data_IF_746661617755
#
_entry.id   IF_746661617755
#
_cell.length_a   1.000
_cell.length_b   1.000
_cell.length_c   1.000
_cell.angle_alpha   90.00
_cell.angle_beta   90.00
_cell.angle_gamma   90.00
#
_symmetry.space_group_name_H-M   'P 1'
#
loop_
_entity.id
_entity.type
_entity.pdbx_description
1 polymer ?
#
# COMPACT_ATOMS: atom_id res chain seq x y z
N UNK A 1 -28.03 14.00 -8.47
CA UNK A 1 -26.64 14.75 -8.06
C UNK A 1 -25.97 13.58 -6.80
N UNK A 2 -24.23 13.70 -6.53
CA UNK A 2 -23.77 12.88 -5.54
C UNK A 2 -24.66 13.78 -3.92
N UNK A 3 -25.13 14.86 -3.90
CA UNK A 3 -25.56 15.21 -2.55
C UNK A 3 -27.09 14.35 -2.56
N UNK A 4 -27.85 14.52 -3.38
CA UNK A 4 -29.46 14.05 -3.34
C UNK A 4 -29.02 12.36 -3.31
N UNK A 5 -27.80 11.78 -3.79
CA UNK A 5 -27.33 10.12 -3.40
C UNK A 5 -27.14 9.86 -1.66
N UNK A 6 -26.24 11.43 -1.33
CA UNK A 6 -25.87 10.80 0.35
C UNK A 6 -27.17 11.36 0.95
N UNK A 7 -28.23 12.41 0.91
CA UNK A 7 -29.35 12.70 1.28
C UNK A 7 -30.09 11.10 1.94
N UNK A 8 -30.37 10.70 0.21
CA UNK A 8 -31.43 9.18 0.21
C UNK A 8 -30.35 8.22 1.51
N UNK A 9 -29.13 7.89 1.01
CA UNK A 9 -28.82 7.05 1.75
C UNK A 9 -28.30 6.85 3.08
N UNK A 10 -28.05 8.26 3.44
CA UNK A 10 -27.88 8.21 5.01
C UNK A 10 -29.10 8.90 5.45
N UNK A 11 -30.13 9.16 5.17
CA UNK A 11 -31.00 9.98 5.32
C UNK A 11 -30.91 11.33 6.07
N UNK A 12 -29.91 11.62 5.52
CA UNK A 12 -30.22 13.54 5.83
C UNK A 12 -30.56 14.47 5.63
N UNK A 13 -30.85 15.23 5.73
CA UNK A 13 -31.65 16.54 4.93
C UNK A 13 -30.10 17.65 4.39
N UNK A 14 -30.91 18.56 3.63
CA UNK A 14 -29.74 18.78 2.50
C UNK A 14 -28.51 19.98 3.32
N UNK A 15 -28.92 20.60 4.15
CA UNK A 15 -28.55 21.23 5.36
C UNK A 15 -27.32 20.45 6.35
N UNK A 16 -27.34 19.83 6.82
CA UNK A 16 -26.68 18.18 7.57
C UNK A 16 -25.69 18.01 6.37
N UNK A 17 -26.00 17.71 5.10
CA UNK A 17 -25.21 16.67 4.23
C UNK A 17 -24.37 18.15 3.68
N UNK A 18 -24.79 19.13 3.31
CA UNK A 18 -23.58 20.85 3.29
C UNK A 18 -22.97 21.01 4.02
N UNK A 19 -23.49 21.00 5.44
CA UNK A 19 -22.21 21.20 6.68
C UNK A 19 -21.14 19.84 6.77
N UNK A 20 -21.87 18.70 6.78
CA UNK A 20 -20.72 17.72 6.82
C UNK A 20 -19.67 17.36 5.66
N UNK A 21 -20.02 18.09 4.10
CA UNK A 21 -19.28 17.93 3.20
C UNK A 21 -18.10 18.83 3.69
N UNK A 22 -18.93 20.17 3.55
CA UNK A 22 -17.72 21.78 3.95
C UNK A 22 -16.27 21.10 5.12
N UNK A 23 -17.20 20.43 6.25
CA UNK A 23 -16.55 20.32 7.24
C UNK A 23 -15.22 18.60 7.17
N UNK A 24 -15.65 18.06 6.20
CA UNK A 24 -15.26 16.52 5.97
C UNK A 24 -13.39 16.45 5.72
N UNK A 25 -12.90 17.24 5.05
CA UNK A 25 -11.29 17.35 5.42
C UNK A 25 -10.87 17.71 6.57
N UNK A 26 -11.77 18.30 7.23
CA UNK A 26 -10.88 18.73 8.74
C UNK A 26 -11.63 17.57 9.76
N UNK A 27 -12.73 16.51 9.25
CA UNK A 27 -12.97 15.43 9.96
C UNK A 27 -11.46 14.79 10.46
N UNK A 28 -10.39 14.88 11.19
CA UNK A 28 -9.50 13.72 11.01
C UNK A 28 -8.72 14.15 12.41
N UNK A 29 -8.49 12.77 12.74
CA UNK A 29 -7.34 12.65 14.34
C UNK A 29 -6.29 12.75 14.12
N UNK A 30 -5.44 13.57 14.25
CA UNK A 30 -4.07 13.54 13.94
C UNK A 30 -3.31 13.33 14.65
N UNK A 31 -2.42 12.39 14.95
CA UNK A 31 -1.29 11.78 15.90
C UNK A 31 -0.34 11.36 15.23
N UNK A 32 1.01 10.85 16.09
CA UNK A 32 2.42 10.53 15.42
C UNK A 32 2.53 9.02 16.40
N UNK A 33 2.92 8.00 15.23
CA UNK A 33 4.04 6.69 15.89
C UNK A 33 5.25 6.57 15.34
N UNK A 34 5.61 6.31 16.25
CA UNK A 34 7.32 5.58 15.84
C UNK A 34 7.83 4.54 15.10
N UNK A 35 8.37 5.34 13.56
CA UNK A 35 8.70 4.51 12.39
C UNK A 35 9.99 3.35 13.16
N UNK A 36 9.82 2.15 12.53
CA UNK A 36 10.59 1.11 12.81
C UNK A 36 12.31 1.10 13.20
N UNK A 37 12.91 2.48 11.68
CA UNK A 37 13.87 2.91 11.62
C UNK A 37 13.89 4.24 12.14
N UNK A 38 13.09 4.97 13.51
CA UNK A 38 13.86 6.25 13.97
C UNK A 38 12.97 7.18 13.34
N UNK A 39 12.53 8.45 14.13
CA UNK A 39 11.66 9.29 13.60
C UNK A 39 10.55 8.88 13.61
N UNK A 40 9.08 9.80 13.13
CA UNK A 40 7.96 9.78 13.30
C UNK A 40 6.99 9.72 11.70
N UNK A 41 5.80 8.91 12.14
CA UNK A 41 4.99 9.31 10.88
C UNK A 41 4.14 9.86 11.32
N UNK A 42 3.46 10.32 10.23
CA UNK A 42 1.64 11.09 10.99
C UNK A 42 0.89 10.28 10.25
N UNK A 43 -0.59 9.99 11.26
CA UNK A 43 -1.72 9.19 10.99
C UNK A 43 -2.44 10.57 10.91
N UNK A 44 -3.73 10.22 9.63
CA UNK A 44 -4.69 11.30 10.48
C UNK A 44 -5.52 10.83 9.78
N UNK A 45 -6.23 10.10 10.77
CA UNK A 45 -7.27 8.84 11.04
C UNK A 45 -9.07 9.91 10.68
N UNK A 46 -9.19 9.63 9.91
CA UNK A 46 -10.83 10.29 9.77
C UNK A 46 -11.82 9.57 11.12
N UNK A 47 -12.81 10.63 11.11
CA UNK A 47 -13.83 10.05 12.35
C UNK A 47 -14.48 9.01 11.86
N UNK A 48 -15.74 8.28 12.42
CA UNK A 48 -16.15 7.50 12.36
C UNK A 48 -17.47 7.35 11.25
N UNK A 49 -17.95 8.30 11.09
CA UNK A 49 -19.26 8.86 10.31
C UNK A 49 -18.24 9.27 8.65
N UNK A 50 -17.34 10.05 8.97
CA UNK A 50 -15.87 10.24 7.32
C UNK A 50 -15.80 8.86 6.70
N UNK A 51 -15.37 8.00 8.01
CA UNK A 51 -14.87 6.71 7.21
C UNK A 51 -15.67 5.63 6.47
N UNK A 52 -17.64 6.17 7.01
CA UNK A 52 -18.78 5.28 6.52
C UNK A 52 -18.85 5.94 5.39
N UNK A 53 -18.76 7.53 5.05
CA UNK A 53 -18.79 8.13 3.73
C UNK A 53 -17.97 7.91 2.85
N UNK A 54 -16.77 7.70 3.25
CA UNK A 54 -15.77 7.61 2.11
C UNK A 54 -15.39 6.13 1.70
N UNK A 55 -16.18 5.09 2.39
CA UNK A 55 -16.40 4.04 1.56
C UNK A 55 -17.62 3.19 0.64
N UNK A 56 -18.69 4.42 1.26
CA UNK A 56 -19.71 4.60 0.16
C UNK A 56 -19.35 5.13 -1.28
N UNK A 57 -18.45 6.33 -1.04
CA UNK A 57 -17.65 7.47 -2.29
C UNK A 57 -17.10 6.87 -3.01
N UNK A 58 -16.47 5.82 -2.69
CA UNK A 58 -15.32 4.63 -3.22
C UNK A 58 -16.68 3.98 -4.08
N UNK A 59 -17.37 3.41 -3.72
CA UNK A 59 -17.85 1.89 -3.97
C UNK A 59 -19.12 2.57 -5.19
N UNK A 60 -19.51 3.80 -4.74
CA UNK A 60 -20.56 4.16 -5.60
C UNK A 60 -19.94 4.78 -6.76
N UNK A 61 -18.59 5.71 -6.89
CA UNK A 61 -18.24 6.43 -8.05
C UNK A 61 -16.71 6.21 -8.65
N UNK A 62 -16.09 5.29 -7.88
CA UNK A 62 -14.73 4.69 -8.00
C UNK A 62 -14.91 3.39 -8.61
N UNK A 63 -15.60 2.43 -8.01
CA UNK A 63 -15.40 1.03 -8.37
C UNK A 63 -15.47 0.74 -9.57
N UNK A 64 -15.40 0.97 -10.36
CA UNK A 64 -15.25 1.18 -12.20
C UNK A 64 -13.41 1.47 -12.23
N UNK A 65 -13.01 2.20 -11.74
CA UNK A 65 -12.02 3.04 -11.62
C UNK A 65 -10.67 1.77 -11.71
N UNK A 66 -9.93 1.41 -12.73
CA UNK A 66 -8.77 0.29 -12.84
C UNK A 66 -7.89 0.09 -11.81
N UNK A 67 -6.75 -0.74 -11.52
CA UNK A 67 -5.41 -0.61 -11.06
C UNK A 67 -5.25 -1.39 -11.62
N UNK A 68 -3.69 -1.29 -11.59
CA UNK A 68 -2.75 -1.76 -12.63
C UNK A 68 -2.27 -3.06 -12.23
N UNK A 69 -2.42 -4.13 -12.98
CA UNK A 69 -1.62 -5.57 -12.70
C UNK A 69 -0.62 -5.64 -11.73
N UNK A 70 0.51 -5.02 -11.99
CA UNK A 70 1.43 -4.65 -11.08
C UNK A 70 1.75 -4.41 -9.87
N UNK A 71 0.17 -3.35 -9.41
CA UNK A 71 -0.08 -2.71 -8.26
C UNK A 71 -0.30 -4.21 -7.21
N UNK A 72 0.28 -4.54 -6.24
CA UNK A 72 -0.11 -5.50 -5.15
C UNK A 72 -0.95 -5.07 -4.20
N UNK A 73 -0.72 -3.98 -3.62
CA UNK A 73 -1.16 -3.78 -1.97
C UNK A 73 -2.19 -3.39 -1.95
N UNK A 74 -3.16 -3.73 -0.99
CA UNK A 74 -4.39 -3.16 -0.76
C UNK A 74 -5.91 -4.13 -2.00
N UNK A 75 -5.17 -4.62 -2.57
CA UNK A 75 -5.81 -5.87 -3.70
C UNK A 75 -6.40 -7.36 -2.50
N UNK A 76 -7.96 -7.45 -2.91
CA UNK A 76 -8.36 -8.46 -2.39
C UNK A 76 -7.98 -10.00 -3.06
N UNK A 77 -7.53 -10.89 -2.02
CA UNK A 77 -6.86 -11.82 -2.49
C UNK A 77 -5.22 -12.00 -2.79
N UNK A 78 -4.57 -10.65 -2.10
CA UNK A 78 -2.90 -10.46 -2.64
C UNK A 78 -2.71 -10.01 -1.43
N UNK A 79 -1.42 -10.62 -1.08
CA UNK A 79 -0.56 -10.31 -0.19
C UNK A 79 0.92 -9.86 -0.23
N UNK A 80 1.60 -10.33 0.72
CA UNK A 80 2.94 -9.68 0.69
C UNK A 80 3.85 -10.88 -0.06
N UNK A 81 3.50 -12.01 0.14
CA UNK A 81 3.94 -13.08 -0.76
C UNK A 81 4.01 -12.87 -2.24
N UNK A 82 2.68 -12.47 -2.89
CA UNK A 82 2.42 -12.05 -4.33
C UNK A 82 3.39 -11.05 -4.84
N UNK A 83 3.49 -9.81 -3.50
CA UNK A 83 4.56 -9.08 -4.24
C UNK A 83 5.39 -9.50 -4.24
N UNK A 84 6.08 -10.44 -3.10
CA UNK A 84 7.55 -10.94 -3.65
C UNK A 84 8.06 -12.45 -4.44
N UNK A 85 7.14 -12.79 -4.77
CA UNK A 85 6.83 -14.26 -5.80
C UNK A 85 7.28 -13.58 -7.03
N UNK A 86 7.16 -13.02 -7.92
CA UNK A 86 7.99 -12.81 -9.02
C UNK A 86 9.36 -12.12 -9.18
N UNK A 87 10.18 -12.00 -7.94
CA UNK A 87 11.14 -11.76 -7.79
C UNK A 87 12.11 -12.74 -7.49
N UNK A 88 11.69 -13.85 -7.30
CA UNK A 88 12.47 -14.48 -6.38
C UNK A 88 13.32 -15.88 -6.48
N UNK A 89 13.26 -15.94 -8.50
CA UNK A 89 14.31 -16.86 -8.88
C UNK A 89 15.24 -15.67 -9.55
N UNK A 90 15.26 -14.36 -9.60
CA UNK A 90 15.84 -13.36 -10.34
C UNK A 90 17.04 -13.47 -10.07
N UNK A 91 18.76 -13.34 -10.27
CA UNK A 91 19.83 -12.67 -9.79
C UNK A 91 20.15 -11.40 -9.15
N UNK A 92 19.15 -10.37 -9.68
CA UNK A 92 19.90 -9.21 -9.27
C UNK A 92 18.32 -8.67 -9.04
N UNK A 93 18.41 -7.59 -7.57
CA UNK A 93 16.85 -7.04 -7.29
C UNK A 93 17.66 -5.43 -6.99
N UNK A 94 16.54 -4.53 -7.26
CA UNK A 94 16.79 -3.02 -6.71
C UNK A 94 14.77 -3.03 -5.70
N UNK A 95 15.60 -2.24 -4.72
CA UNK A 95 14.32 -1.82 -3.60
C UNK A 95 14.57 -0.48 -4.21
N UNK A 96 13.24 -0.09 -3.98
CA UNK A 96 13.04 2.04 -4.23
C UNK A 96 11.87 2.02 -3.28
N UNK A 97 11.99 3.13 -2.65
CA UNK A 97 10.56 3.69 -1.95
C UNK A 97 10.47 4.83 -2.12
N UNK A 98 8.91 5.75 -2.33
CA UNK A 98 8.55 6.78 -2.27
C UNK A 98 8.43 7.65 -0.64
N UNK A 99 9.39 9.07 -0.83
CA UNK A 99 9.17 9.65 0.33
C UNK A 99 7.17 10.00 0.53
N UNK A 100 7.13 10.09 1.64
CA UNK A 100 5.55 10.72 2.01
C UNK A 100 4.48 10.26 0.96
N UNK A 101 4.55 9.17 0.72
CA UNK A 101 3.80 8.43 -0.37
C UNK A 101 2.46 8.70 -0.70
N UNK A 102 1.85 8.66 0.42
CA UNK A 102 0.14 8.88 0.71
C UNK A 102 0.42 10.81 0.97
N UNK A 103 1.15 11.46 1.31
CA UNK A 103 1.01 13.09 1.45
C UNK A 103 1.60 13.68 0.23
N UNK A 104 1.65 12.82 -0.53
CA UNK A 104 2.26 13.67 -1.95
C UNK A 104 1.44 13.41 -2.91
N UNK A 105 0.43 12.48 -3.15
CA UNK A 105 -1.04 12.40 -3.90
C UNK A 105 -1.59 13.89 -2.96
N UNK A 106 -2.03 14.83 -3.74
CA UNK A 106 -2.85 15.78 -3.80
C UNK A 106 -4.15 15.26 -4.23
N UNK A 107 -5.55 16.84 -4.06
CA UNK A 107 -6.35 16.69 -4.22
C UNK A 107 -6.66 17.10 -5.70
N UNK A 108 -5.69 17.51 -6.50
CA UNK A 108 -5.48 17.94 -7.36
C UNK A 108 -5.16 16.85 -8.65
N UNK A 109 -4.49 15.82 -7.91
CA UNK A 109 -3.68 14.98 -8.78
C UNK A 109 -4.93 13.79 -8.82
N UNK A 110 -5.97 13.73 -8.24
CA UNK A 110 -7.34 12.89 -8.06
C UNK A 110 -8.55 13.40 -8.57
N UNK A 111 -8.56 15.24 -8.95
CA UNK A 111 -9.04 15.79 -9.65
C UNK A 111 -8.89 15.33 -11.49
N UNK A 112 -7.81 15.31 -11.71
CA UNK A 112 -7.35 15.53 -13.06
C UNK A 112 -7.39 14.09 -13.51
N UNK A 113 -7.57 13.08 -12.92
CA UNK A 113 -7.82 11.39 -12.89
C UNK A 113 -8.92 11.36 -13.24
N UNK A 114 -9.67 11.93 -12.41
CA UNK A 114 -11.37 11.86 -12.49
C UNK A 114 -11.83 12.72 -14.11
N UNK A 115 -11.21 13.51 -14.69
CA UNK A 115 -11.37 14.39 -15.65
C UNK A 115 -10.77 13.59 -16.91
N UNK A 116 -10.13 12.54 -16.33
CA UNK A 116 -9.33 12.44 -17.52
C UNK A 116 -9.56 10.58 -17.56
N UNK A 117 -10.24 9.93 -16.66
CA UNK A 117 -10.32 8.49 -16.47
C UNK A 117 -11.88 8.25 -16.21
N UNK A 118 -13.02 8.96 -15.46
CA UNK A 118 -14.13 9.14 -15.67
C UNK A 118 -15.10 10.17 -15.51
N UNK A 119 -14.92 10.32 -16.99
CA UNK A 119 -15.16 11.76 -17.84
C UNK A 119 -17.09 11.43 -17.67
N UNK A 120 -17.57 10.32 -17.20
CA UNK A 120 -18.81 10.28 -16.43
C UNK A 120 -19.26 11.32 -15.40
N UNK A 121 -18.01 11.92 -14.92
CA UNK A 121 -18.23 12.59 -13.27
C UNK A 121 -18.24 13.95 -13.43
N UNK A 122 -19.29 14.32 -12.85
CA UNK A 122 -19.69 16.02 -13.26
C UNK A 122 -18.51 16.65 -12.32
N UNK A 123 -17.80 18.23 -12.61
CA UNK A 123 -17.20 18.53 -11.74
C UNK A 123 -17.52 18.67 -10.24
N UNK A 124 -18.91 19.09 -10.29
CA UNK A 124 -19.21 19.51 -8.41
C UNK A 124 -19.19 18.05 -8.17
N UNK A 125 -19.77 17.06 -8.61
CA UNK A 125 -19.44 15.29 -8.10
C UNK A 125 -18.01 15.14 -7.98
N UNK A 126 -16.88 15.98 -8.34
CA UNK A 126 -15.65 15.53 -8.39
C UNK A 126 -14.99 16.04 -7.55
N UNK A 127 -15.90 17.57 -7.16
CA UNK A 127 -15.53 18.79 -5.99
C UNK A 127 -15.81 17.83 -4.37
N UNK A 128 -16.77 17.78 -4.29
CA UNK A 128 -17.46 16.80 -3.23
C UNK A 128 -16.63 15.47 -3.19
N UNK A 129 -16.37 14.48 -3.92
CA UNK A 129 -15.31 13.29 -3.44
C UNK A 129 -14.46 13.64 -2.92
N UNK A 130 -13.33 14.94 -3.43
CA UNK A 130 -12.36 15.52 -3.07
C UNK A 130 -12.16 15.96 -1.89
N UNK A 131 -13.28 16.87 -1.55
CA UNK A 131 -13.75 17.16 -0.02
C UNK A 131 -13.65 15.66 0.85
N UNK A 132 -14.67 14.72 0.29
CA UNK A 132 -14.90 13.82 1.26
C UNK A 132 -13.47 12.53 1.70
N UNK A 133 -12.32 12.26 0.45
CA UNK A 133 -11.66 11.65 0.46
C UNK A 133 -10.37 12.09 0.75
N UNK A 134 -10.03 13.27 0.94
CA UNK A 134 -8.73 14.15 1.40
C UNK A 134 -9.33 14.53 3.06
N UNK A 135 -7.78 14.81 3.25
CA UNK A 135 -7.49 15.44 4.10
C UNK A 135 -7.10 16.31 4.11
N UNK A 136 -7.34 17.47 5.22
CA UNK A 136 -6.94 19.15 4.90
C UNK A 136 -5.27 18.91 5.50
N UNK A 137 -4.48 19.68 5.32
CA UNK A 137 -3.26 19.92 6.14
C UNK A 137 -3.61 21.60 6.89
N UNK A 138 -2.84 21.32 8.17
CA UNK A 138 -3.49 22.90 8.63
C UNK A 138 -2.33 23.78 8.12
N UNK A 139 -1.09 23.33 7.87
CA UNK A 139 -0.14 24.49 7.87
C UNK A 139 -0.31 25.19 6.09
N UNK A 140 -0.22 24.50 4.91
CA UNK A 140 -0.57 24.95 4.13
C UNK A 140 -1.80 25.00 3.13
N UNK A 141 -2.77 24.64 3.80
CA UNK A 141 -4.14 24.29 3.39
C UNK A 141 -4.49 23.56 2.31
N UNK A 142 -3.81 22.34 2.16
CA UNK A 142 -3.86 21.79 0.71
C UNK A 142 -4.66 20.68 1.04
N UNK A 143 -5.34 19.92 0.50
CA UNK A 143 -6.11 18.81 0.29
C UNK A 143 -4.99 17.51 0.20
N UNK A 144 -4.91 16.79 0.94
CA UNK A 144 -3.58 15.25 0.70
C UNK A 144 -4.43 13.98 1.33
N UNK A 145 -3.88 12.99 0.76
CA UNK A 145 -4.31 11.66 0.96
C UNK A 145 -3.39 11.05 1.84
N UNK A 146 -4.42 10.97 3.13
CA UNK A 146 -3.62 10.57 4.39
C UNK A 146 -3.52 8.89 4.83
N UNK A 147 -2.66 8.71 5.91
CA UNK A 147 -2.56 7.52 6.39
C UNK A 147 -3.62 7.43 7.43
N UNK A 148 -4.26 6.49 7.27
CA UNK A 148 -5.41 6.30 8.38
C UNK A 148 -6.58 6.27 7.67
N UNK A 149 -7.34 6.71 6.11
CA UNK A 149 -8.46 6.86 5.75
C UNK A 149 -8.33 5.41 5.18
N UNK A 150 -9.74 4.78 5.37
CA UNK A 150 -9.94 4.02 4.45
C UNK A 150 -9.85 3.87 2.97
N UNK A 151 -10.20 5.01 2.38
CA UNK A 151 -10.30 4.84 0.56
C UNK A 151 -8.67 5.19 0.63
N UNK A 152 -7.78 6.07 1.09
CA UNK A 152 -6.16 5.97 1.27
C UNK A 152 -5.90 4.97 -0.09
N UNK A 153 -5.73 3.74 0.59
CA UNK A 153 -5.68 2.26 -0.48
C UNK A 153 -5.96 2.43 -1.57
N UNK A 154 -7.41 2.56 -2.02
CA UNK A 154 -7.87 2.52 -3.26
C UNK A 154 -7.01 3.50 -3.97
N UNK A 155 -7.13 4.69 -3.72
CA UNK A 155 -7.22 6.21 -3.98
C UNK A 155 -5.49 5.81 -4.57
N UNK A 156 -4.68 5.54 -3.95
CA UNK A 156 -3.76 5.74 -4.28
C UNK A 156 -3.19 4.70 -5.36
N UNK A 157 -4.30 3.75 -5.27
CA UNK A 157 -3.46 2.53 -6.43
C UNK A 157 -4.06 2.79 -8.09
N UNK A 158 -5.58 3.71 -7.87
CA UNK A 158 -5.74 3.94 -9.18
C UNK A 158 -5.16 5.21 -9.91
N UNK A 159 -4.86 6.00 -8.74
CA UNK A 159 -4.17 6.84 -9.31
C UNK A 159 -2.54 7.02 -10.04
N UNK A 160 -2.11 5.43 -9.63
CA UNK A 160 -0.75 5.14 -9.97
C UNK A 160 -0.64 4.33 -11.04
N UNK A 161 -1.67 4.24 -11.97
CA UNK A 161 -1.87 3.43 -12.97
C UNK A 161 -1.24 3.73 -13.84
N UNK A 162 -1.71 4.94 -14.51
CA UNK A 162 -0.39 5.36 -15.17
C UNK A 162 1.18 5.03 -14.95
N UNK A 163 1.76 5.81 -14.02
CA UNK A 163 2.39 4.85 -13.92
C UNK A 163 3.21 3.77 -13.83
N UNK A 164 2.86 3.01 -13.37
CA UNK A 164 2.90 1.74 -13.52
C UNK A 164 2.74 0.88 -15.25
N UNK A 165 2.31 1.48 -15.54
CA UNK A 165 1.69 1.24 -16.56
C UNK A 165 3.15 1.73 -17.90
N UNK A 166 4.02 3.11 -17.75
CA UNK A 166 5.00 3.50 -18.24
C UNK A 166 6.21 2.32 -17.69
N UNK A 167 6.22 2.22 -16.11
CA UNK A 167 7.53 1.61 -15.67
C UNK A 167 7.06 -0.06 -15.96
N UNK A 168 5.97 -0.75 -16.14
CA UNK A 168 5.65 -2.39 -16.73
C UNK A 168 6.64 -2.37 -18.08
N UNK A 169 5.74 -1.24 -19.11
CA UNK A 169 6.40 -1.44 -20.15
C UNK A 169 7.93 -1.15 -20.93
N UNK A 170 8.88 -0.16 -20.11
CA UNK A 170 9.80 -0.21 -19.80
C UNK A 170 10.92 -1.64 -18.82
N UNK A 171 10.23 -1.63 -18.55
CA UNK A 171 10.52 -2.74 -17.54
C UNK A 171 10.75 -4.42 -18.51
N UNK A 172 9.47 -4.49 -19.28
CA UNK A 172 9.06 -5.54 -20.23
C UNK A 172 10.29 -5.53 -21.19
N UNK A 173 10.73 -4.34 -21.90
CA UNK A 173 11.22 -3.79 -23.33
C UNK A 173 12.48 -4.58 -22.22
N UNK A 174 12.57 -4.78 -20.99
CA UNK A 174 14.44 -4.47 -21.19
C UNK A 174 14.67 -6.02 -20.01
N UNK A 175 13.41 -7.09 -19.87
CA UNK A 175 13.43 -8.11 -19.15
C UNK A 175 13.84 -8.23 -17.52
N UNK A 176 12.98 -7.04 -17.49
CA UNK A 176 13.19 -6.72 -15.80
C UNK A 176 11.72 -7.05 -15.28
N UNK A 177 11.56 -7.70 -14.21
CA UNK A 177 10.52 -7.89 -13.34
C UNK A 177 10.31 -6.94 -12.59
N UNK A 178 9.05 -6.34 -12.17
CA UNK A 178 8.12 -4.95 -11.53
C UNK A 178 6.73 -5.60 -10.76
N UNK A 179 7.50 -4.91 -9.23
CA UNK A 179 6.27 -4.89 -8.83
C UNK A 179 5.98 -4.06 -8.03
N UNK A 180 4.91 -3.25 -7.39
CA UNK A 180 4.08 -2.20 -6.51
C UNK A 180 3.77 -2.89 -5.44
N UNK A 181 3.88 -2.32 -4.14
CA UNK A 181 3.58 -2.36 -2.79
C UNK A 181 3.11 -1.44 -1.85
N UNK A 182 2.07 -0.56 -2.32
CA UNK A 182 1.95 1.07 -1.83
C UNK A 182 3.46 1.65 -2.22
N UNK A 183 4.14 2.23 -1.85
CA UNK A 183 5.41 3.10 -1.27
C UNK A 183 6.41 1.84 -2.31
N UNK A 184 6.40 1.19 -1.91
CA UNK A 184 7.34 0.00 -1.93
C UNK A 184 7.55 -0.36 -3.88
N UNK A 185 8.50 0.06 -4.46
CA UNK A 185 8.99 -1.05 -5.58
C UNK A 185 9.58 -1.91 -5.87
N UNK A 186 9.96 -3.12 -6.27
CA UNK A 186 10.38 -3.99 -6.44
C UNK A 186 10.63 -4.24 -8.00
N UNK A 187 11.74 -4.37 -8.58
CA UNK A 187 12.09 -4.79 -9.87
C UNK A 187 13.54 -5.95 -9.68
N UNK A 188 13.32 -7.28 -10.28
CA UNK A 188 14.61 -7.88 -10.81
C UNK A 188 14.96 -8.28 -11.73
N UNK A 189 16.35 -9.21 -11.83
CA UNK A 189 16.41 -9.14 -13.51
C UNK A 189 17.69 -10.77 -13.12
N UNK A 190 17.53 -11.62 -14.10
CA UNK A 190 18.72 -12.44 -13.89
C UNK A 190 19.97 -11.66 -14.96
N UNK A 191 20.02 -10.39 -15.79
CA UNK A 191 20.69 -9.57 -16.52
C UNK A 191 21.99 -9.17 -15.50
N UNK A 192 23.27 -8.74 -15.41
CA UNK A 192 23.90 -7.89 -14.72
C UNK A 192 23.41 -6.37 -15.70
N UNK A 193 23.88 -5.41 -14.53
CA UNK A 193 23.52 -4.24 -14.38
C UNK A 193 22.70 -3.50 -15.29
N UNK A 194 21.25 -4.37 -15.60
CA UNK A 194 20.38 -3.70 -16.11
C UNK A 194 19.55 -2.90 -15.28
N UNK A 195 19.34 -3.24 -13.98
CA UNK A 195 18.51 -2.46 -13.04
C UNK A 195 19.22 -0.64 -12.66
N UNK A 196 20.39 -0.32 -12.98
CA UNK A 196 21.21 1.12 -13.22
C UNK A 196 20.18 1.97 -13.55
N UNK A 197 19.91 1.38 -15.01
CA UNK A 197 18.71 2.16 -15.78
C UNK A 197 17.30 2.68 -15.42
N UNK A 198 17.09 2.13 -14.10
CA UNK A 198 15.31 2.56 -13.35
C UNK A 198 15.28 3.82 -12.96
N UNK A 199 16.62 4.07 -11.89
CA UNK A 199 16.70 5.40 -11.29
C UNK A 199 16.26 6.91 -12.07
N UNK A 200 17.09 6.69 -12.49
CA UNK A 200 17.17 7.47 -13.95
C UNK A 200 15.48 7.76 -14.45
N UNK A 201 15.31 6.41 -15.26
CA UNK A 201 14.38 6.25 -15.92
C UNK A 201 13.04 6.86 -15.24
N UNK A 202 12.77 6.11 -13.43
CA UNK A 202 11.49 6.43 -12.89
C UNK A 202 11.27 7.93 -12.57
N UNK A 203 12.53 8.25 -12.25
CA UNK A 203 12.67 10.26 -12.30
C UNK A 203 12.35 10.88 -13.60
N UNK A 204 12.50 10.17 -14.38
CA UNK A 204 11.91 11.60 -15.88
C UNK A 204 10.38 10.70 -15.94
N UNK A 205 10.02 9.64 -15.57
CA UNK A 205 8.25 9.25 -15.40
C UNK A 205 7.71 9.96 -14.61
N UNK A 206 8.57 10.33 -12.99
CA UNK A 206 7.71 11.18 -12.39
C UNK A 206 8.20 12.73 -12.93
N UNK A 207 9.03 13.08 -13.12
CA UNK A 207 8.55 14.33 -13.87
C UNK A 207 7.65 15.24 -14.84
N UNK A 208 7.64 14.07 -15.96
CA UNK A 208 6.69 13.96 -17.18
C UNK A 208 4.98 13.40 -16.91
N UNK A 209 4.74 13.15 -15.60
CA UNK A 209 3.52 12.83 -15.35
C UNK A 209 2.44 13.93 -15.27
N UNK A 210 1.51 13.82 -15.86
CA UNK A 210 0.19 14.66 -15.24
C UNK A 210 -0.23 14.40 -13.86
N UNK A 211 -0.38 13.13 -13.18
CA UNK A 211 -0.62 12.84 -12.03
C UNK A 211 0.31 11.77 -11.78
N UNK A 212 0.74 11.30 -10.76
CA UNK A 212 0.46 12.01 -9.42
C UNK A 212 1.92 13.38 -9.59
N UNK A 213 2.05 14.55 -9.05
CA UNK A 213 2.72 15.40 -9.66
C UNK A 213 4.00 15.29 -8.51
N UNK A 214 4.02 14.85 -7.56
CA UNK A 214 5.15 15.21 -6.30
C UNK A 214 5.70 14.03 -5.74
N UNK A 215 5.39 13.27 -6.88
CA UNK A 215 6.16 11.70 -6.79
C UNK A 215 7.69 12.36 -6.33
N UNK A 216 8.47 11.49 -5.30
CA UNK A 216 9.62 11.71 -4.74
C UNK A 216 10.68 10.04 -4.53
N UNK A 217 11.10 9.73 -5.05
CA UNK A 217 12.46 9.05 -4.85
C UNK A 217 13.07 8.95 -3.47
N UNK A 218 12.92 7.94 -2.65
CA UNK A 218 13.90 8.21 -1.10
C UNK A 218 15.28 6.95 -1.56
N UNK A 219 16.29 8.31 -1.62
CA UNK A 219 17.20 7.71 -1.92
C UNK A 219 17.70 7.19 -1.16
N UNK A 220 17.76 7.55 0.36
CA UNK A 220 18.68 6.80 1.21
C UNK A 220 17.82 5.50 1.78
N UNK A 221 16.57 5.24 0.64
CA UNK A 221 16.19 3.39 1.18
C UNK A 221 16.71 2.98 0.20
N UNK A 222 17.15 3.10 -1.09
CA UNK A 222 17.44 3.06 -2.27
C UNK A 222 18.26 1.55 -1.67
N UNK A 223 18.11 0.42 -2.38
CA UNK A 223 18.76 -0.63 -1.71
C UNK A 223 18.69 -1.71 -3.20
N UNK A 224 20.37 -1.89 -3.61
CA UNK A 224 20.73 -2.93 -4.66
C UNK A 224 21.11 -3.92 -3.78
N UNK A 225 21.09 -5.07 -4.55
CA UNK A 225 21.15 -6.78 -3.63
C UNK A 225 21.19 -7.65 -4.67
N UNK A 226 21.75 -9.09 -4.39
CA UNK A 226 21.63 -9.88 -5.28
C UNK A 226 21.82 -11.69 -4.47
N UNK A 227 21.95 -12.85 -5.52
CA UNK A 227 22.21 -13.53 -5.07
C UNK A 227 23.31 -14.09 -3.96
N UNK A 228 24.23 -12.94 -3.86
CA UNK A 228 25.46 -12.97 -3.22
C UNK A 228 24.94 -12.41 -1.65
N UNK A 229 23.85 -11.95 -1.44
CA UNK A 229 23.44 -10.84 -0.75
C UNK A 229 22.13 -11.51 0.28
N UNK A 230 21.34 -11.15 1.09
CA UNK A 230 20.12 -11.10 1.49
C UNK A 230 19.23 -10.39 0.67
N UNK A 231 18.25 -11.05 0.05
CA UNK A 231 17.19 -10.51 -0.91
C UNK A 231 16.04 -10.49 0.35
N UNK A 232 15.53 -9.43 0.36
CA UNK A 232 14.56 -9.20 1.39
C UNK A 232 13.37 -8.28 0.61
N UNK A 233 11.97 -8.72 0.84
CA UNK A 233 10.98 -7.93 0.42
C UNK A 233 9.75 -7.50 1.42
N UNK A 234 9.56 -7.07 1.69
CA UNK A 234 8.32 -6.73 3.04
C UNK A 234 8.62 -7.96 4.35
N UNK A 235 9.91 -7.99 4.23
CA UNK A 235 10.02 -8.65 5.50
C UNK A 235 10.15 -9.97 5.25
N UNK A 236 10.02 -10.29 4.32
CA UNK A 236 10.34 -11.81 3.62
C UNK A 236 11.62 -11.86 3.19
N UNK A 237 12.00 -13.00 3.07
CA UNK A 237 13.77 -13.53 2.66
C UNK A 237 13.54 -14.19 1.06
N UNK A 238 14.00 -13.96 0.22
CA UNK A 238 13.93 -14.35 -1.23
C UNK A 238 14.95 -15.41 -1.22
N UNK A 239 15.00 -16.82 -0.95
CA UNK A 239 16.29 -17.56 -1.21
C UNK A 239 16.44 -18.10 -2.23
N UNK A 240 17.80 -18.49 -2.51
CA UNK A 240 18.62 -18.78 -3.94
C UNK A 240 18.11 -20.25 -4.51
N UNK A 241 17.76 -21.03 -3.75
CA UNK A 241 16.56 -22.06 -4.44
C UNK A 241 14.89 -21.77 -4.58
N UNK A 242 14.58 -20.74 -5.09
CA UNK A 242 13.23 -20.13 -5.56
C UNK A 242 12.68 -20.09 -4.24
N UNK A 243 12.35 -20.09 -2.91
CA UNK A 243 11.65 -20.24 -1.85
C UNK A 243 11.51 -18.44 -1.16
N UNK A 244 10.04 -18.78 -0.91
CA UNK A 244 9.75 -17.46 0.19
C UNK A 244 9.71 -18.24 1.46
N UNK A 245 10.65 -16.83 2.11
CA UNK A 245 10.28 -17.69 4.09
C UNK A 245 10.47 -16.41 4.75
N UNK A 246 10.50 -16.61 5.61
CA UNK A 246 10.23 -15.27 6.81
C UNK A 246 11.52 -15.02 7.75
N UNK A 247 12.42 -15.66 6.87
CA UNK A 247 14.45 -15.82 6.94
C UNK A 247 14.41 -16.47 8.32
N UNK A 248 15.67 -17.08 8.63
CA UNK A 248 16.46 -17.75 9.57
C UNK A 248 15.61 -17.74 11.02
N UNK A 249 16.06 -15.69 11.46
CA UNK A 249 16.18 -15.32 12.66
C UNK A 249 14.74 -15.18 13.39
N UNK A 250 13.38 -15.33 12.66
CA UNK A 250 11.97 -15.48 12.95
C UNK A 250 11.86 -16.58 12.63
N UNK A 251 12.53 -17.67 11.88
CA UNK A 251 12.04 -18.69 12.15
C UNK A 251 12.23 -19.59 13.65
N UNK A 252 13.90 -18.87 14.49
CA UNK A 252 13.96 -19.70 15.30
C UNK A 252 13.45 -19.33 16.45
N UNK A 253 12.68 -17.42 16.62
CA UNK A 253 12.10 -17.29 18.13
C UNK A 253 10.33 -17.82 17.64
N UNK A 254 10.11 -18.33 16.94
CA UNK A 254 8.31 -19.02 16.73
C UNK A 254 8.93 -20.31 16.75
N UNK A 255 9.83 -21.34 16.56
CA UNK A 255 10.20 -22.52 16.71
C UNK A 255 10.41 -22.46 18.49
N UNK A 256 11.08 -21.87 19.04
CA UNK A 256 11.37 -21.57 20.44
C UNK A 256 9.53 -21.04 21.12
N UNK A 257 8.69 -20.48 20.64
CA UNK A 257 7.85 -19.85 21.03
C UNK A 257 6.63 -21.23 21.03
N UNK A 258 6.66 -21.85 19.96
CA UNK A 258 5.62 -22.98 19.32
C UNK A 258 5.98 -24.23 20.63
N UNK A 259 7.25 -24.43 20.82
CA UNK A 259 8.26 -25.27 22.04
C UNK A 259 7.88 -25.05 23.34
N UNK A 260 7.51 -23.76 23.84
CA UNK A 260 7.05 -23.48 24.93
C UNK A 260 5.31 -23.98 24.93
N UNK A 261 4.73 -23.11 24.24
CA UNK A 261 3.56 -23.96 23.72
C UNK A 261 3.00 -25.03 23.83
N UNK A 262 3.58 -25.99 23.57
CA UNK A 262 3.94 -27.54 23.63
C UNK A 262 3.55 -27.89 25.11
N UNK A 263 4.53 -27.20 25.71
CA UNK A 263 5.04 -27.59 27.07
C UNK A 263 3.94 -26.78 27.59
N UNK A 264 2.82 -26.36 27.59
CA UNK A 264 2.08 -25.48 28.48
C UNK A 264 2.39 -24.40 29.09
N UNK A 265 3.45 -23.89 28.53
CA UNK A 265 4.25 -22.81 29.36
C UNK A 265 3.93 -21.33 29.08
N UNK A 266 3.11 -21.31 27.88
CA UNK A 266 2.30 -19.84 27.36
C UNK A 266 0.67 -19.52 28.34
N UNK A 267 0.80 -18.42 28.52
CA UNK A 267 -0.62 -17.38 28.84
C UNK A 267 -1.16 -17.54 27.54
N UNK A 268 -2.45 -17.65 27.69
CA UNK A 268 -3.10 -17.41 26.51
C UNK A 268 -3.46 -16.25 25.75
N UNK A 269 -3.07 -15.04 26.65
CA UNK A 269 -2.50 -14.34 25.55
C UNK A 269 -1.59 -14.18 24.30
N UNK A 270 -0.28 -15.13 24.87
CA UNK A 270 0.74 -15.53 24.26
C UNK A 270 0.55 -16.49 22.70
N UNK A 271 -0.48 -17.52 23.15
CA UNK A 271 -1.15 -18.62 22.59
C UNK A 271 -1.75 -18.19 21.30
N UNK A 272 -3.01 -17.06 21.48
CA UNK A 272 -3.78 -16.50 20.71
C UNK A 272 -2.38 -15.69 19.71
N UNK A 273 -1.46 -15.16 19.99
CA UNK A 273 -0.37 -14.58 18.88
C UNK A 273 0.26 -15.26 18.29
N UNK A 274 0.82 -16.65 19.23
CA UNK A 274 1.59 -17.83 18.30
C UNK A 274 0.52 -17.96 17.43
N UNK A 275 -1.29 -18.48 17.36
CA UNK A 275 -2.06 -18.86 16.80
C UNK A 275 -2.19 -18.11 15.45
N UNK A 276 -2.47 -16.56 15.66
CA UNK A 276 -2.47 -15.51 14.65
C UNK A 276 -1.21 -15.66 13.86
N UNK A 277 0.43 -15.46 14.16
CA UNK A 277 1.43 -16.03 13.59
C UNK A 277 1.46 -17.25 12.35
N UNK A 278 0.78 -18.43 13.18
CA UNK A 278 0.59 -19.18 12.63
C UNK A 278 -0.16 -19.09 11.44
N UNK A 279 -1.25 -19.02 11.61
CA UNK A 279 -2.30 -18.46 10.53
C UNK A 279 -1.80 -17.51 9.24
N UNK A 280 -1.29 -16.63 9.77
CA UNK A 280 -0.33 -15.75 9.06
C UNK A 280 0.56 -16.67 7.71
N UNK A 281 1.80 -17.28 8.68
CA UNK A 281 2.23 -18.13 7.88
C UNK A 281 1.62 -19.26 7.32
N UNK A 282 0.16 -19.65 7.38
CA UNK A 282 0.11 -20.62 6.27
C UNK A 282 -0.06 -19.94 4.64
N UNK A 283 -0.02 -18.32 4.70
CA UNK A 283 -0.26 -17.86 3.79
C UNK A 283 1.15 -17.68 2.75
N UNK A 284 2.09 -17.70 3.88
CA UNK A 284 3.79 -17.52 3.40
C UNK A 284 4.13 -18.44 2.93
N UNK A 285 4.45 -19.68 4.25
CA UNK A 285 5.05 -20.79 4.16
C UNK A 285 4.76 -21.91 4.80
N UNK A 286 3.64 -22.35 4.10
CA UNK A 286 2.60 -23.30 4.78
C UNK A 286 3.26 -24.57 5.48
N UNK A 287 4.51 -24.81 5.17
CA UNK A 287 5.37 -26.42 5.25
C UNK A 287 5.83 -25.69 6.77
N UNK A 288 6.35 -24.96 6.96
CA UNK A 288 6.45 -24.30 7.77
C UNK A 288 5.87 -24.16 9.39
N UNK A 289 4.60 -23.35 9.14
CA UNK A 289 3.07 -23.14 9.77
C UNK A 289 2.68 -24.64 10.50
N UNK A 290 2.49 -25.51 9.37
CA UNK A 290 2.36 -27.17 9.92
C UNK A 290 3.50 -27.26 10.91
N UNK A 291 4.72 -27.25 11.18
CA UNK A 291 5.42 -28.08 11.82
C UNK A 291 5.41 -26.87 13.19
N UNK A 292 4.95 -25.71 13.24
CA UNK A 292 4.97 -25.24 14.25
C UNK A 292 3.29 -25.49 14.78
N UNK A 293 2.44 -25.58 14.07
CA UNK A 293 1.37 -26.15 14.67
C UNK A 293 1.32 -27.83 15.39
N UNK A 294 1.98 -28.57 14.69
CA UNK A 294 2.39 -29.82 15.39
C UNK A 294 3.32 -29.88 16.71
N UNK A 295 4.22 -28.65 16.81
CA UNK A 295 4.96 -28.59 17.86
C UNK A 295 4.49 -27.57 19.03
N UNK A 296 3.45 -26.74 18.73
CA UNK A 296 2.57 -26.40 19.62
C UNK A 296 1.30 -27.00 20.35
N UNK A 297 1.19 -28.33 19.74
CA UNK A 297 -0.31 -28.82 19.91
C UNK A 297 -1.31 -28.07 19.61
N UNK A 298 -1.08 -27.20 18.31
CA UNK A 298 -2.50 -26.36 18.00
C UNK A 298 -3.09 -27.15 16.93
#
# INVERSE_FOLDING_TARGET
>A
MILDKIEKDFSLNSGEVKSFISSAPNRYKVYSIKKRHGGTREIAEPTKSLKILQVWAVKNFLAKAEIHSSAIAYRKNKNIKDFASPHVNNKYMLKLDFNNFFNSIKEIDFKIFCKERLPELEDKTIDILAKILFCKDKKNKELYLSIGAPSSPFISNIIMFEFDEKISYFCNKNKIIYTRYADDLAFSTSAPNKLKLLIPKIKDICSTLNFPRNLKLNEEKTIFTSHKYNRTLTGLVLSNEGRISIGRKKKRILRAEAHKAGLGLLDDEKLEKLQGKVAFLMSIDPQFAELLKKKANL
#
